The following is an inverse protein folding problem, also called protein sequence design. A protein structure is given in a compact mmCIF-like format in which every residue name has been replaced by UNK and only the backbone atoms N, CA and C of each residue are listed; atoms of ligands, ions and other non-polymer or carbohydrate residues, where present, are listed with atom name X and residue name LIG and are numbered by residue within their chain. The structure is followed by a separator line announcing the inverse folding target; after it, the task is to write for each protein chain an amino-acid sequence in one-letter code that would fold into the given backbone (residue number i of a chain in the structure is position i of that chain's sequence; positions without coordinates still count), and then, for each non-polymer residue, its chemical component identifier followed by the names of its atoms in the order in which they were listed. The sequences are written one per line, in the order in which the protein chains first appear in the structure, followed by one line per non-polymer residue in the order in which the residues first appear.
data_IF_948285885446
#
_entry.id   IF_948285885446
#
_cell.length_a   1.000
_cell.length_b   1.000
_cell.length_c   1.000
_cell.angle_alpha   90.00
_cell.angle_beta   90.00
_cell.angle_gamma   90.00
#
_symmetry.space_group_name_H-M   'P 1'
#
loop_
_entity.id
_entity.type
_entity.pdbx_description
1 polymer ?
#
# COMPACT_ATOMS: atom_id res chain seq x y z
N UNK A 1 -64.04 -46.60 4.71
CA UNK A 1 -64.48 -45.67 5.25
C UNK A 1 -64.92 -45.48 6.49
N UNK A 2 -63.98 -44.08 6.98
CA UNK A 2 -64.12 -42.90 6.48
C UNK A 2 -63.41 -41.71 7.19
N UNK A 3 -62.88 -40.90 6.66
CA UNK A 3 -61.95 -39.85 7.18
C UNK A 3 -62.10 -39.55 8.54
N UNK A 4 -61.52 -39.68 9.61
CA UNK A 4 -61.03 -38.13 10.25
C UNK A 4 -60.02 -37.93 10.75
N UNK A 5 -59.50 -36.78 10.29
CA UNK A 5 -58.71 -35.80 11.44
C UNK A 5 -57.25 -36.28 12.62
N UNK A 6 -56.32 -35.43 12.18
CA UNK A 6 -55.26 -35.02 12.66
C UNK A 6 -55.83 -34.21 13.49
N UNK A 7 -56.22 -34.28 14.79
CA UNK A 7 -56.17 -32.64 16.15
C UNK A 7 -54.86 -32.73 16.25
N UNK A 8 -54.04 -31.34 15.70
CA UNK A 8 -52.97 -30.69 16.13
C UNK A 8 -52.97 -30.38 17.68
N UNK A 9 -52.31 -30.59 18.65
CA UNK A 9 -53.21 -30.38 19.87
C UNK A 9 -52.07 -28.89 20.15
N UNK A 10 -53.00 -27.90 20.20
CA UNK A 10 -52.16 -26.41 20.28
C UNK A 10 -51.60 -26.31 21.83
N UNK A 11 -51.82 -27.23 22.83
CA UNK A 11 -51.30 -26.40 24.11
C UNK A 11 -50.00 -27.07 24.34
N UNK A 12 -48.97 -26.62 23.63
CA UNK A 12 -47.61 -26.21 24.17
C UNK A 12 -47.02 -25.01 23.96
N UNK A 13 -47.39 -24.33 24.16
CA UNK A 13 -46.57 -22.87 24.06
C UNK A 13 -45.32 -22.95 25.21
N UNK A 14 -44.27 -23.07 24.66
CA UNK A 14 -43.02 -23.34 25.35
C UNK A 14 -43.00 -21.98 25.16
N UNK A 15 -43.05 -20.88 26.25
CA UNK A 15 -42.50 -19.45 27.14
C UNK A 15 -40.80 -19.80 26.78
N UNK A 16 -40.38 -20.21 25.90
CA UNK A 16 -38.99 -19.90 26.11
C UNK A 16 -38.81 -17.72 26.55
N UNK A 17 -38.62 -18.18 27.76
CA UNK A 17 -37.67 -16.73 28.25
C UNK A 17 -36.88 -16.63 27.56
N UNK A 18 -37.07 -15.50 26.20
CA UNK A 18 -35.76 -15.27 25.62
C UNK A 18 -35.38 -14.19 26.38
N UNK A 19 -34.04 -14.81 27.69
CA UNK A 19 -33.22 -13.76 27.84
C UNK A 19 -32.82 -12.72 27.18
N UNK A 20 -33.32 -11.12 27.29
CA UNK A 20 -32.33 -10.51 26.59
C UNK A 20 -31.81 -10.15 27.01
N UNK A 21 -30.48 -11.14 26.25
CA UNK A 21 -29.08 -10.47 26.38
C UNK A 21 -28.82 -9.65 25.95
N UNK A 22 -28.29 -8.07 27.20
CA UNK A 22 -28.39 -6.74 26.81
C UNK A 22 -27.05 -6.83 25.70
N UNK A 23 -27.73 -6.54 24.80
CA UNK A 23 -26.52 -6.20 23.72
C UNK A 23 -25.73 -4.81 23.91
N UNK A 24 -24.67 -5.09 24.85
CA UNK A 24 -24.11 -3.84 25.24
C UNK A 24 -23.99 -2.80 23.96
N UNK A 25 -24.47 -1.79 24.40
CA UNK A 25 -24.49 -0.77 23.25
C UNK A 25 -23.31 0.16 23.09
N UNK A 26 -22.53 -0.57 23.47
CA UNK A 26 -21.15 0.07 23.38
C UNK A 26 -20.20 -0.22 21.79
N UNK A 27 -21.21 -0.57 20.68
CA UNK A 27 -20.48 -0.67 19.47
C UNK A 27 -20.31 0.38 19.16
N UNK A 28 -18.72 1.29 19.40
CA UNK A 28 -18.44 2.42 18.85
C UNK A 28 -18.64 2.54 17.36
N UNK A 29 -19.70 3.62 17.68
CA UNK A 29 -20.31 3.97 16.26
C UNK A 29 -19.01 3.98 15.57
N UNK A 30 -18.26 3.59 14.75
CA UNK A 30 -17.78 4.08 13.49
C UNK A 30 -17.45 5.61 13.34
N UNK A 31 -16.12 6.00 13.90
CA UNK A 31 -16.56 7.28 13.95
C UNK A 31 -16.62 7.81 12.71
N UNK A 32 -17.26 8.62 12.29
CA UNK A 32 -17.92 9.22 11.26
C UNK A 32 -16.48 9.98 10.40
N UNK A 33 -16.48 9.30 9.41
CA UNK A 33 -14.88 10.59 8.70
C UNK A 33 -15.39 11.53 8.90
N UNK A 34 -14.42 12.22 9.67
CA UNK A 34 -14.56 14.22 9.93
C UNK A 34 -14.46 14.80 8.93
N UNK A 35 -15.65 14.96 7.87
CA UNK A 35 -15.63 15.29 6.63
C UNK A 35 -14.31 15.64 6.29
N UNK A 36 -13.55 15.12 5.28
CA UNK A 36 -12.35 15.82 4.57
C UNK A 36 -12.27 16.88 4.22
N UNK A 37 -11.66 18.28 4.99
CA UNK A 37 -11.34 19.19 3.87
C UNK A 37 -10.34 18.34 3.29
N UNK A 38 -11.55 18.28 1.87
CA UNK A 38 -10.67 17.58 0.50
C UNK A 38 -8.59 18.11 0.18
N UNK A 39 -8.35 18.69 0.90
CA UNK A 39 -7.23 19.69 0.59
C UNK A 39 -5.73 18.37 0.47
N UNK A 40 -5.96 17.58 1.06
CA UNK A 40 -4.97 16.72 1.64
C UNK A 40 -4.97 15.04 0.57
N UNK A 41 -5.95 14.81 0.58
CA UNK A 41 -6.69 13.33 0.23
C UNK A 41 -5.62 13.22 -1.44
N UNK A 42 -6.11 14.25 -2.08
CA UNK A 42 -5.22 13.66 -3.33
C UNK A 42 -3.92 13.74 -3.45
N UNK A 43 -3.10 14.94 -2.54
CA UNK A 43 -1.64 15.14 -2.17
C UNK A 43 -1.17 13.68 -1.94
N UNK A 44 -1.82 13.42 -1.03
CA UNK A 44 -1.72 11.85 -0.21
C UNK A 44 -1.71 10.67 -1.49
N UNK A 45 -2.47 10.87 -2.44
CA UNK A 45 -2.45 9.47 -3.51
C UNK A 45 -1.81 9.86 -4.08
N UNK A 46 -1.12 10.96 -4.78
CA UNK A 46 -0.29 10.98 -5.64
C UNK A 46 1.22 11.19 -4.81
N UNK A 47 1.38 11.69 -4.06
CA UNK A 47 3.02 11.48 -3.74
C UNK A 47 3.09 9.97 -2.76
N UNK A 48 1.99 9.46 -2.35
CA UNK A 48 1.76 7.94 -2.17
C UNK A 48 2.41 6.96 -3.58
N UNK A 49 1.85 7.46 -4.58
CA UNK A 49 1.72 6.20 -5.46
C UNK A 49 3.25 6.94 -6.31
N UNK A 50 3.59 7.91 -6.35
CA UNK A 50 4.93 8.34 -6.80
C UNK A 50 6.08 7.91 -6.06
N UNK A 51 6.22 7.68 -4.85
CA UNK A 51 6.84 7.47 -3.97
C UNK A 51 7.24 5.46 -3.64
N UNK A 52 5.95 5.25 -4.03
CA UNK A 52 5.96 3.68 -4.43
C UNK A 52 6.46 3.24 -5.62
N UNK A 53 6.64 3.94 -6.69
CA UNK A 53 7.27 3.73 -7.71
C UNK A 53 8.96 3.84 -7.71
N UNK A 54 8.99 4.74 -7.13
CA UNK A 54 10.15 5.61 -6.57
C UNK A 54 10.96 4.37 -5.97
N UNK A 55 10.51 4.10 -4.79
CA UNK A 55 11.24 3.04 -3.85
C UNK A 55 10.96 1.75 -4.20
N UNK A 56 10.03 1.22 -5.17
CA UNK A 56 9.98 -0.40 -5.70
C UNK A 56 10.85 -0.81 -6.50
N UNK A 57 11.11 0.47 -7.85
CA UNK A 57 11.83 -0.23 -8.85
C UNK A 57 13.36 1.06 -8.67
N UNK A 58 13.54 2.33 -8.22
CA UNK A 58 14.89 2.55 -8.17
C UNK A 58 15.30 1.97 -7.47
N UNK A 59 15.80 1.42 -6.20
CA UNK A 59 16.77 0.81 -5.48
C UNK A 59 17.30 -0.67 -6.69
N UNK A 60 15.95 -1.55 -7.17
CA UNK A 60 16.25 -2.23 -7.93
C UNK A 60 16.77 -2.22 -9.04
N UNK A 61 16.53 -1.36 -9.77
CA UNK A 61 17.28 -0.47 -10.68
C UNK A 61 18.72 -0.31 -10.81
N UNK A 62 18.97 0.63 -9.55
CA UNK A 62 20.10 0.79 -9.19
C UNK A 62 21.11 -0.49 -9.04
N UNK A 63 20.88 -1.16 -8.36
CA UNK A 63 21.78 -2.22 -7.81
C UNK A 63 22.08 -2.90 -9.34
N UNK A 64 21.34 -3.31 -10.42
CA UNK A 64 21.45 -4.07 -11.33
C UNK A 64 22.81 -3.58 -12.16
N UNK A 65 22.19 -1.96 -12.51
CA UNK A 65 22.67 -0.30 -13.37
C UNK A 65 24.31 -0.88 -12.54
N UNK A 66 24.42 -0.49 -11.19
CA UNK A 66 25.88 -1.04 -10.49
C UNK A 66 26.41 -1.82 -11.26
N UNK A 67 25.79 -3.09 -10.83
CA UNK A 67 26.54 -4.77 -11.18
C UNK A 67 26.66 -4.76 -13.25
N UNK A 68 26.14 -4.06 -13.27
CA UNK A 68 26.38 -4.60 -14.89
C UNK A 68 27.53 -3.17 -15.36
N UNK A 69 27.91 -1.84 -14.84
CA UNK A 69 28.67 -1.36 -15.11
C UNK A 69 30.01 -1.48 -14.72
N UNK A 70 30.42 -2.12 -13.43
CA UNK A 70 31.17 -2.98 -12.63
C UNK A 70 31.73 -3.74 -13.91
N UNK A 71 30.86 -5.48 -13.94
CA UNK A 71 31.05 -5.94 -15.23
C UNK A 71 31.80 -5.08 -16.01
N UNK A 72 30.98 -4.23 -17.06
CA UNK A 72 31.47 -3.70 -18.55
C UNK A 72 33.00 -3.42 -18.14
N UNK A 73 33.17 -2.53 -17.27
CA UNK A 73 34.38 -1.87 -16.75
C UNK A 73 35.34 -2.50 -16.39
N UNK A 74 35.34 -3.94 -15.92
CA UNK A 74 36.19 -4.98 -15.77
C UNK A 74 36.47 -5.70 -17.40
N UNK A 75 35.24 -5.81 -17.68
CA UNK A 75 35.89 -5.92 -19.46
C UNK A 75 36.59 -5.04 -20.71
N UNK A 76 36.05 -3.88 -20.13
CA UNK A 76 37.13 -2.64 -20.71
C UNK A 76 38.62 -2.81 -20.52
N UNK A 77 38.69 -2.95 -19.25
CA UNK A 77 39.94 -3.16 -18.61
C UNK A 77 41.01 -4.33 -19.20
N UNK A 78 40.12 -5.34 -19.70
CA UNK A 78 40.72 -6.85 -20.09
C UNK A 78 41.39 -6.94 -21.71
N UNK A 79 40.34 -6.22 -22.45
CA UNK A 79 40.29 -6.59 -23.69
C UNK A 79 40.29 -5.33 -24.57
N UNK A 80 40.23 -4.12 -24.03
CA UNK A 80 40.93 -2.83 -24.60
C UNK A 80 39.43 -2.52 -25.50
N UNK A 81 38.48 -3.41 -25.85
CA UNK A 81 37.63 -3.03 -26.99
C UNK A 81 36.64 -2.12 -26.41
N UNK A 82 36.40 -1.27 -27.80
CA UNK A 82 35.71 0.38 -27.22
C UNK A 82 34.41 0.11 -27.40
N UNK A 83 33.83 -1.36 -27.53
CA UNK A 83 32.31 -1.52 -27.46
C UNK A 83 32.23 -1.86 -25.90
N UNK A 84 33.01 -2.24 -24.83
CA UNK A 84 32.92 -2.25 -23.49
C UNK A 84 32.92 -0.80 -22.78
N UNK A 85 33.68 0.53 -23.28
CA UNK A 85 33.74 1.39 -22.92
C UNK A 85 32.06 2.55 -22.80
N UNK A 86 31.72 2.52 -23.94
CA UNK A 86 30.43 2.81 -24.44
C UNK A 86 29.12 2.03 -23.76
N UNK A 87 29.32 0.68 -23.65
CA UNK A 87 28.63 0.09 -22.95
C UNK A 87 28.38 0.57 -21.21
N UNK A 88 30.03 0.10 -20.80
CA UNK A 88 29.92 0.69 -19.45
C UNK A 88 29.41 2.04 -19.15
N UNK A 89 29.35 3.19 -20.41
CA UNK A 89 29.21 4.38 -20.06
C UNK A 89 27.92 4.65 -20.00
N UNK A 90 26.85 3.64 -20.56
CA UNK A 90 25.42 3.59 -20.78
C UNK A 90 24.88 3.00 -19.43
N UNK A 91 25.64 2.28 -18.98
CA UNK A 91 25.32 1.54 -17.54
C UNK A 91 25.55 2.54 -16.46
N UNK A 92 26.79 3.28 -16.40
CA UNK A 92 26.94 4.31 -15.26
C UNK A 92 25.49 5.72 -15.53
N UNK A 93 25.24 5.70 -16.62
CA UNK A 93 24.21 6.94 -17.24
C UNK A 93 22.73 6.27 -16.82
N UNK A 94 22.12 4.97 -16.55
CA UNK A 94 21.22 4.38 -16.22
C UNK A 94 21.63 4.26 -14.67
N UNK A 95 22.37 4.06 -13.85
CA UNK A 95 22.74 3.96 -12.91
C UNK A 95 22.24 5.85 -12.00
N UNK A 96 22.87 6.58 -12.48
CA UNK A 96 22.39 7.94 -12.37
C UNK A 96 20.33 8.33 -12.57
N UNK A 97 20.08 7.66 -14.01
CA UNK A 97 18.68 7.65 -13.76
C UNK A 97 18.13 6.98 -12.60
N UNK A 98 18.60 5.94 -12.07
CA UNK A 98 18.11 5.11 -11.18
C UNK A 98 18.32 5.73 -9.61
N UNK A 99 19.41 6.33 -9.47
CA UNK A 99 19.39 7.03 -8.46
C UNK A 99 18.65 8.69 -8.13
N UNK A 100 18.36 9.01 -9.48
CA UNK A 100 17.63 10.09 -9.07
C UNK A 100 16.35 9.53 -8.85
N UNK A 101 15.70 8.64 -9.92
CA UNK A 101 14.31 8.16 -9.40
C UNK A 101 14.01 7.42 -7.63
N UNK A 102 15.18 7.16 -7.21
CA UNK A 102 15.30 6.69 -5.85
C UNK A 102 15.09 7.60 -4.82
N UNK A 103 15.73 8.42 -5.02
CA UNK A 103 15.82 9.99 -4.36
C UNK A 103 14.75 10.90 -4.10
N UNK A 104 13.83 10.72 -5.64
CA UNK A 104 12.48 11.58 -5.98
C UNK A 104 11.75 10.70 -5.04
N UNK A 105 11.39 9.26 -5.03
CA UNK A 105 11.09 8.46 -4.37
C UNK A 105 10.64 8.47 -2.77
N UNK A 106 12.13 8.47 -2.23
CA UNK A 106 11.89 8.73 -1.05
C UNK A 106 11.72 10.62 -0.75
N UNK A 107 11.58 11.88 -1.32
CA UNK A 107 11.34 12.67 -1.20
C UNK A 107 10.00 12.80 -1.28
N UNK A 108 8.87 11.82 -2.38
CA UNK A 108 7.85 12.05 -2.05
C UNK A 108 7.04 10.90 -0.69
N UNK A 109 7.94 10.23 -0.67
CA UNK A 109 7.36 9.33 0.60
C UNK A 109 7.66 10.39 1.72
N UNK A 110 8.48 10.94 2.08
CA UNK A 110 8.68 11.76 3.28
C UNK A 110 7.79 13.52 3.38
N UNK A 111 7.18 13.74 1.84
CA UNK A 111 6.17 14.94 1.65
C UNK A 111 5.01 14.13 1.93
N UNK A 112 4.85 12.31 1.44
CA UNK A 112 3.07 11.93 1.94
C UNK A 112 3.38 11.80 3.51
N UNK A 113 4.31 11.36 4.24
CA UNK A 113 4.54 11.26 5.64
C UNK A 113 4.38 12.36 5.96
N UNK A 114 4.13 13.72 5.78
CA UNK A 114 3.99 14.77 6.20
C UNK A 114 2.81 15.52 6.28
N UNK A 115 1.84 14.84 4.87
CA UNK A 115 0.57 15.32 4.85
C UNK A 115 -0.41 14.69 5.77
N UNK A 116 0.31 13.42 5.62
CA UNK A 116 -0.53 12.04 6.81
C UNK A 116 -0.33 12.50 7.89
N UNK A 117 0.68 13.03 8.58
CA UNK A 117 0.80 13.96 9.85
C UNK A 117 -0.49 15.13 10.04
N UNK A 118 -0.67 15.69 9.20
CA UNK A 118 -1.28 16.73 9.50
C UNK A 118 -2.99 16.55 9.12
N UNK A 119 -3.34 15.38 8.34
CA UNK A 119 -5.01 14.67 8.48
C UNK A 119 -5.11 14.13 9.41
N UNK A 120 -5.95 14.50 10.20
CA UNK A 120 -6.92 13.88 11.31
C UNK A 120 -7.44 12.38 10.77
N UNK A 121 -7.48 11.80 9.84
CA UNK A 121 -8.29 10.54 9.47
C UNK A 121 -6.50 9.50 9.42
N UNK A 122 -5.39 10.05 9.76
CA UNK A 122 -4.18 9.28 9.80
C UNK A 122 -3.37 10.08 11.09
N UNK A 123 -3.13 10.82 11.36
CA UNK A 123 -3.16 10.93 13.16
C UNK A 123 -3.63 10.51 14.29
N UNK A 124 -4.78 9.41 14.43
CA UNK A 124 -5.15 8.85 15.11
C UNK A 124 -4.27 7.16 15.51
N UNK A 125 -3.28 6.84 14.78
CA UNK A 125 -2.47 5.93 14.82
C UNK A 125 -1.32 5.65 15.08
N UNK A 126 -0.87 6.58 16.13
CA UNK A 126 0.44 6.79 16.59
C UNK A 126 0.06 6.55 18.04
#
# INVERSE_FOLDING_TARGET
MENEKEKIDQSKVVEVEVTEEKIDPAREKPIKPKSPRDDYHKKIDFYSRFSYLGLRYGPTGLILSLLASLVFAILDSQNDAEMYRVIAIICYSLTGIFLILSLLGLGAYFICKHYMGKDPNYSDRK
#
